data_IF_773277780819
#
_entry.id   IF_773277780819
#
_cell.length_a   1.000
_cell.length_b   1.000
_cell.length_c   1.000
_cell.angle_alpha   90.00
_cell.angle_beta   90.00
_cell.angle_gamma   90.00
#
_symmetry.space_group_name_H-M   'P 1'
#
loop_
_entity.id
_entity.type
_entity.pdbx_description
1 polymer ?
#
# COMPACT_ATOMS: atom_id res chain seq x y z
N UNK A 1 19.90 6.33 33.78
CA UNK A 1 19.24 5.79 32.35
C UNK A 1 17.91 6.37 32.47
N UNK A 2 17.24 7.43 32.10
CA UNK A 2 16.14 8.01 32.06
C UNK A 2 15.51 7.27 30.64
N UNK A 3 14.66 6.57 31.13
CA UNK A 3 13.70 5.67 30.05
C UNK A 3 13.42 7.12 29.82
N UNK A 4 13.49 6.71 27.47
CA UNK A 4 12.59 7.71 27.18
C UNK A 4 11.67 6.90 26.82
N UNK A 5 10.39 7.52 27.20
CA UNK A 5 9.08 7.09 26.80
C UNK A 5 8.92 7.07 25.36
N UNK A 6 8.18 6.05 24.92
CA UNK A 6 7.69 6.28 23.35
C UNK A 6 6.04 6.37 23.55
N UNK A 7 5.82 7.04 22.57
CA UNK A 7 4.08 6.93 21.59
C UNK A 7 4.34 7.11 20.73
N UNK A 8 3.43 6.05 20.07
CA UNK A 8 2.92 5.74 18.89
C UNK A 8 1.76 6.26 18.56
N UNK A 9 1.51 7.00 17.40
CA UNK A 9 0.54 7.64 16.94
C UNK A 9 0.00 7.77 15.72
N UNK A 10 -0.74 7.42 15.29
CA UNK A 10 -1.23 7.65 13.78
C UNK A 10 -2.25 8.47 13.68
N UNK A 11 -2.23 9.05 12.29
CA UNK A 11 -3.47 10.25 11.62
C UNK A 11 -3.75 9.07 10.31
N UNK A 12 -5.34 9.53 10.38
CA UNK A 12 -6.04 9.05 9.17
C UNK A 12 -6.88 9.98 8.78
N UNK A 13 -7.42 9.87 7.61
CA UNK A 13 -8.41 10.37 6.61
C UNK A 13 -8.47 12.09 6.63
N UNK A 14 -6.90 12.65 7.15
CA UNK A 14 -6.91 14.18 6.66
C UNK A 14 -6.26 14.71 5.52
N UNK A 15 -6.01 15.21 4.99
CA UNK A 15 -5.06 16.05 3.81
C UNK A 15 -4.04 16.21 3.97
N UNK A 16 -2.68 15.96 3.20
CA UNK A 16 -1.69 16.32 3.15
C UNK A 16 -0.99 17.43 4.09
N UNK A 17 -1.56 18.41 3.98
CA UNK A 17 -1.62 20.24 4.77
C UNK A 17 -1.90 19.80 6.34
N UNK A 18 -3.15 19.45 6.29
CA UNK A 18 -3.99 19.33 7.87
C UNK A 18 -2.39 18.50 8.85
N UNK A 19 -2.32 17.02 7.85
CA UNK A 19 -1.21 16.11 8.74
C UNK A 19 -0.47 16.61 8.88
N UNK A 20 0.23 17.62 7.97
CA UNK A 20 2.08 18.19 8.18
C UNK A 20 1.67 19.03 9.36
N UNK A 21 0.72 20.00 9.51
CA UNK A 21 0.48 21.18 10.55
C UNK A 21 -0.09 20.42 11.57
N UNK A 22 -0.89 19.33 11.48
CA UNK A 22 -0.82 18.73 12.79
C UNK A 22 0.21 17.54 13.82
N UNK A 23 0.56 17.31 12.57
CA UNK A 23 1.83 16.92 12.98
C UNK A 23 3.25 17.97 14.29
N UNK A 24 3.38 18.57 13.43
CA UNK A 24 3.91 19.89 13.92
C UNK A 24 3.63 20.11 14.97
N UNK A 25 2.13 20.61 15.39
CA UNK A 25 1.35 21.08 16.46
C UNK A 25 1.23 20.07 17.71
N UNK A 26 1.14 18.55 17.47
CA UNK A 26 1.77 17.66 18.34
C UNK A 26 2.80 17.57 19.00
N UNK A 27 4.08 17.77 18.06
CA UNK A 27 5.22 17.86 18.16
C UNK A 27 5.57 18.78 19.23
N UNK A 28 4.83 19.87 18.98
CA UNK A 28 5.29 21.30 19.91
C UNK A 28 4.33 20.38 21.37
N UNK A 29 3.04 20.25 20.60
CA UNK A 29 2.37 20.02 21.88
C UNK A 29 2.39 19.10 23.26
N UNK A 30 3.39 18.09 23.03
CA UNK A 30 3.96 16.40 23.76
C UNK A 30 5.33 17.20 24.54
N UNK A 31 5.36 16.99 25.66
CA UNK A 31 6.52 17.00 26.81
C UNK A 31 7.53 16.34 25.93
N UNK A 32 9.30 16.98 25.74
CA UNK A 32 10.24 17.19 25.15
C UNK A 32 11.22 15.78 25.20
N UNK A 33 10.63 15.44 26.08
CA UNK A 33 11.15 14.00 27.10
C UNK A 33 10.37 12.69 26.55
N UNK A 34 8.91 12.61 25.93
CA UNK A 34 8.10 11.86 25.10
C UNK A 34 9.00 11.54 23.79
N UNK A 35 9.04 10.58 23.38
CA UNK A 35 9.25 10.25 21.56
C UNK A 35 8.23 9.84 21.22
N UNK A 36 7.63 11.08 20.23
CA UNK A 36 6.61 10.91 19.00
C UNK A 36 6.71 9.26 17.90
N UNK A 37 6.49 8.34 17.80
CA UNK A 37 6.65 7.55 16.50
C UNK A 37 5.51 7.51 15.82
N UNK A 38 5.46 8.62 14.57
CA UNK A 38 4.79 8.01 13.70
C UNK A 38 4.08 6.68 12.73
N UNK A 39 3.36 6.42 13.48
CA UNK A 39 2.93 4.78 13.17
C UNK A 39 1.84 4.76 12.45
N UNK A 40 1.28 3.37 11.53
CA UNK A 40 0.40 3.34 11.17
C UNK A 40 -0.90 2.78 12.21
N UNK A 41 -1.74 3.17 11.23
CA UNK A 41 -3.43 2.68 12.32
C UNK A 41 -3.06 0.90 12.52
N UNK A 42 -2.51 0.31 11.57
CA UNK A 42 -2.66 -0.93 12.02
C UNK A 42 -1.15 -1.66 12.58
N UNK A 43 -0.34 -0.45 13.68
CA UNK A 43 0.76 -0.32 14.43
C UNK A 43 0.03 -1.42 15.70
N UNK A 44 0.90 -2.54 15.73
CA UNK A 44 0.51 -3.40 17.25
C UNK A 44 -0.13 -2.47 18.46
N UNK A 45 0.94 -1.62 18.80
CA UNK A 45 0.97 -0.91 19.86
C UNK A 45 1.10 0.28 19.94
N UNK A 46 -0.20 0.86 18.80
CA UNK A 46 -0.38 2.31 18.75
C UNK A 46 -1.82 3.10 20.24
N UNK A 47 -1.02 3.72 20.55
CA UNK A 47 -1.04 4.48 21.51
C UNK A 47 -2.07 5.52 21.62
N UNK A 48 -2.47 6.15 20.26
CA UNK A 48 -2.84 7.31 19.88
C UNK A 48 -3.44 7.09 18.35
N UNK A 49 -4.96 7.32 18.15
CA UNK A 49 -5.55 7.55 16.91
C UNK A 49 -6.22 8.78 16.74
N UNK A 50 -5.15 9.79 15.60
CA UNK A 50 -6.14 10.72 15.48
C UNK A 50 -6.99 10.53 13.62
N UNK A 51 -8.07 11.04 13.94
CA UNK A 51 -8.59 10.49 12.44
C UNK A 51 -9.91 11.52 12.42
N UNK A 52 -9.91 12.00 11.32
CA UNK A 52 -11.07 12.51 10.72
C UNK A 52 -12.48 11.90 11.09
N UNK A 53 -13.41 12.90 11.85
CA UNK A 53 -14.46 12.53 12.42
C UNK A 53 -15.20 11.80 11.25
N UNK A 54 -15.84 12.27 9.90
CA UNK A 54 -16.53 11.28 9.02
C UNK A 54 -15.75 10.16 9.04
N UNK A 55 -14.68 9.53 9.01
CA UNK A 55 -14.17 7.97 9.26
C UNK A 55 -14.39 7.39 10.47
N UNK A 56 -14.93 7.70 11.85
CA UNK A 56 -14.91 7.34 12.85
C UNK A 56 -15.91 6.38 12.83
N UNK A 57 -17.08 6.86 12.18
CA UNK A 57 -18.05 6.08 12.14
C UNK A 57 -17.89 4.45 11.34
N UNK A 58 -16.99 4.54 10.35
CA UNK A 58 -16.79 2.96 9.47
C UNK A 58 -16.68 1.68 10.16
N UNK A 59 -16.99 0.67 9.37
CA UNK A 59 -17.03 -0.51 10.42
C UNK A 59 -15.55 -1.09 10.55
N UNK A 60 -14.59 -0.51 9.83
CA UNK A 60 -13.33 -0.86 9.61
C UNK A 60 -13.26 -0.25 11.09
N UNK A 61 -13.11 1.15 11.33
CA UNK A 61 -12.24 1.44 12.21
C UNK A 61 -12.87 1.54 13.43
N UNK A 62 -14.24 1.24 13.84
CA UNK A 62 -15.16 1.01 15.31
C UNK A 62 -14.40 -0.70 14.84
N UNK A 63 -14.14 -1.47 14.18
CA UNK A 63 -13.75 -3.15 14.91
C UNK A 63 -12.11 -2.48 15.27
N UNK A 64 -10.97 -1.69 14.55
CA UNK A 64 -10.07 -1.67 15.10
C UNK A 64 -9.86 -0.89 16.22
N UNK A 65 -10.84 -0.03 16.57
CA UNK A 65 -10.97 0.55 18.30
C UNK A 65 -11.25 -0.44 19.31
N UNK A 66 -12.31 -1.09 18.98
CA UNK A 66 -12.84 -2.33 19.58
C UNK A 66 -11.82 -3.07 19.74
N UNK A 67 -10.56 -3.28 19.43
CA UNK A 67 -9.97 -4.63 19.52
C UNK A 67 -8.34 -4.16 20.36
N UNK A 68 -8.58 -2.83 20.63
CA UNK A 68 -6.86 -2.13 20.78
C UNK A 68 -7.42 -1.15 21.97
N UNK A 69 -6.82 -1.11 22.83
CA UNK A 69 -7.19 0.19 24.21
C UNK A 69 -6.41 1.18 23.44
N UNK A 70 -7.01 1.80 22.44
CA UNK A 70 -6.48 2.92 21.48
C UNK A 70 -7.03 4.21 21.95
N UNK A 71 -6.56 5.45 22.13
CA UNK A 71 -7.12 6.47 22.60
C UNK A 71 -6.69 7.26 21.26
N UNK A 72 -8.65 7.98 21.09
CA UNK A 72 -8.68 8.38 19.93
C UNK A 72 -9.29 9.86 19.70
N UNK A 73 -8.69 10.35 19.19
CA UNK A 73 -8.78 11.95 18.90
C UNK A 73 -10.15 12.21 17.07
N UNK A 74 -10.97 12.78 17.44
CA UNK A 74 -11.65 12.50 15.92
C UNK A 74 -11.31 14.37 15.81
N UNK A 75 -11.40 14.52 14.37
CA UNK A 75 -10.76 15.80 13.82
C UNK A 75 -12.04 16.22 13.16
N UNK A 76 -12.25 18.05 13.45
CA UNK A 76 -13.42 18.40 12.38
C UNK A 76 -13.35 19.25 11.95
N UNK A 77 -13.53 20.12 10.87
CA UNK A 77 -13.94 21.61 10.87
C UNK A 77 -14.62 21.98 11.36
N UNK A 78 -14.19 22.86 12.43
CA UNK A 78 -15.90 23.87 12.67
C UNK A 78 -14.95 25.08 13.54
N UNK A 79 -14.92 26.36 12.35
CA UNK A 79 -14.57 27.57 12.26
C UNK A 79 -14.64 28.44 13.82
N UNK A 80 -16.28 27.87 14.23
CA UNK A 80 -16.28 28.99 15.43
C UNK A 80 -16.47 28.10 16.66
N UNK A 81 -15.81 26.56 16.83
CA UNK A 81 -14.93 25.88 17.79
C UNK A 81 -13.88 25.94 17.65
N UNK A 82 -12.87 26.21 17.11
CA UNK A 82 -11.57 25.98 16.35
C UNK A 82 -10.93 25.94 17.85
N UNK A 83 -9.79 25.26 17.79
CA UNK A 83 -8.90 24.86 18.59
C UNK A 83 -9.10 24.32 19.92
N UNK A 84 -10.72 23.91 20.05
CA UNK A 84 -11.42 23.20 21.27
C UNK A 84 -11.07 22.05 20.83
N UNK A 85 -11.54 21.04 22.39
CA UNK A 85 -11.85 19.76 22.09
C UNK A 85 -12.82 19.42 22.85
N UNK A 86 -14.00 19.03 22.47
CA UNK A 86 -15.14 18.61 23.33
C UNK A 86 -15.61 16.95 22.35
N UNK A 87 -15.90 16.56 23.82
CA UNK A 87 -15.97 14.92 23.48
C UNK A 87 -14.82 13.59 22.52
N UNK A 88 -13.55 14.62 22.49
CA UNK A 88 -12.88 13.72 21.95
C UNK A 88 -13.04 14.10 20.47
N UNK A 89 -13.33 15.30 20.36
CA UNK A 89 -13.54 15.92 18.43
C UNK A 89 -12.67 17.32 18.94
N UNK A 90 -11.32 17.45 18.15
CA UNK A 90 -10.81 18.38 17.51
C UNK A 90 -11.04 19.19 16.36
N UNK A 91 -11.46 20.76 16.73
CA UNK A 91 -11.81 21.61 15.97
C UNK A 91 -10.99 22.38 15.01
N UNK A 92 -11.10 22.22 13.53
CA UNK A 92 -9.64 22.83 13.02
C UNK A 92 -10.68 24.33 12.51
N UNK A 93 -9.67 25.27 12.28
CA UNK A 93 -8.05 25.40 12.34
C UNK A 93 -7.46 25.40 13.74
N UNK A 94 -6.06 24.94 14.01
CA UNK A 94 -5.89 25.57 15.09
C UNK A 94 -4.66 26.83 15.30
N UNK A 95 -5.31 27.69 16.07
CA UNK A 95 -4.76 28.28 16.47
C UNK A 95 -4.00 28.35 17.61
N UNK A 96 -4.48 27.67 18.72
CA UNK A 96 -4.20 27.90 19.85
C UNK A 96 -3.74 25.66 20.08
N UNK A 97 -2.61 25.53 21.29
CA UNK A 97 -2.23 24.27 21.13
C UNK A 97 -2.64 24.14 22.58
N UNK A 98 -3.13 25.07 23.24
CA UNK A 98 -3.83 24.44 24.92
C UNK A 98 -4.49 23.31 25.05
N UNK A 99 -5.93 22.80 24.72
CA UNK A 99 -6.63 22.01 24.20
C UNK A 99 -5.95 20.63 24.24
N UNK A 100 -5.44 20.58 22.60
CA UNK A 100 -4.75 19.49 22.10
C UNK A 100 -3.64 19.02 23.31
N UNK A 101 -2.65 20.30 24.31
CA UNK A 101 -1.47 19.69 25.17
C UNK A 101 -2.13 19.09 26.22
N UNK A 102 -3.59 19.53 26.62
CA UNK A 102 -4.09 19.22 27.51
C UNK A 102 -4.76 17.99 27.72
N UNK A 103 -5.27 17.46 26.45
CA UNK A 103 -5.76 15.94 26.29
C UNK A 103 -4.90 15.35 26.34
N UNK A 104 -3.83 15.39 25.52
CA UNK A 104 -2.48 14.63 25.28
C UNK A 104 -1.54 13.94 26.73
N UNK A 105 -1.56 14.86 27.42
CA UNK A 105 -1.03 15.01 28.89
C UNK A 105 -1.66 14.01 29.66
N UNK A 106 -2.91 14.41 29.46
CA UNK A 106 -4.20 13.42 30.01
C UNK A 106 -3.77 11.87 30.11
N UNK A 107 -4.33 11.65 28.43
CA UNK A 107 -3.72 10.31 27.98
C UNK A 107 -2.73 9.35 28.03
N UNK A 108 -1.63 10.66 27.96
CA UNK A 108 -0.12 9.89 28.27
C UNK A 108 -0.16 9.55 29.67
N UNK A 109 -0.45 10.52 30.28
CA UNK A 109 -0.30 9.88 31.85
C UNK A 109 -0.72 8.84 32.43
N UNK A 110 -1.95 8.85 31.69
CA UNK A 110 -2.62 7.29 32.04
C UNK A 110 -2.46 6.33 31.85
N UNK A 111 -1.68 6.19 30.57
CA UNK A 111 -0.94 4.97 30.31
C UNK A 111 0.26 4.36 30.69
N UNK A 112 1.14 6.04 31.38
CA UNK A 112 2.22 5.49 32.56
C UNK A 112 1.75 4.48 33.77
N UNK A 113 0.76 4.96 34.16
CA UNK A 113 -0.03 4.46 35.55
C UNK A 113 -0.10 2.93 35.11
N UNK A 114 -0.85 2.37 34.10
CA UNK A 114 -1.17 0.99 33.71
C UNK A 114 -0.27 0.30 33.59
N UNK A 115 1.31 0.77 33.19
CA UNK A 115 2.19 -0.01 32.88
C UNK A 115 2.94 -0.49 34.20
N UNK A 116 2.55 0.07 35.28
CA UNK A 116 3.07 -0.41 36.51
C UNK A 116 2.32 -1.22 37.18
N UNK A 117 1.38 -2.05 36.55
CA UNK A 117 0.28 -2.77 37.54
C UNK A 117 0.62 -4.16 36.89
N UNK A 118 0.90 -4.30 36.14
CA UNK A 118 0.83 -6.43 35.45
C UNK A 118 1.99 -6.37 34.28
N UNK A 119 2.55 -7.79 35.05
CA UNK A 119 3.79 -8.55 34.26
C UNK A 119 2.88 -8.94 32.41
N UNK A 120 3.51 -8.37 31.75
CA UNK A 120 3.06 -8.99 30.08
C UNK A 120 3.33 -10.41 30.07
N UNK A 121 2.03 -10.97 30.23
CA UNK A 121 2.00 -11.78 29.43
C UNK A 121 1.65 -12.15 27.87
N UNK A 122 2.44 -13.10 27.78
CA UNK A 122 3.15 -12.76 25.88
C UNK A 122 1.73 -13.94 25.43
N UNK A 123 0.53 -12.93 24.94
CA UNK A 123 -0.54 -13.36 24.37
C UNK A 123 -0.24 -13.25 22.97
N UNK A 124 0.49 -14.20 21.80
CA UNK A 124 0.89 -14.42 20.54
C UNK A 124 -0.43 -13.34 20.14
N UNK A 125 -0.86 -12.25 20.20
CA UNK A 125 -2.15 -12.03 19.54
C UNK A 125 -1.95 -11.69 17.64
N UNK A 126 -1.96 -12.88 16.70
CA UNK A 126 -1.86 -13.07 15.66
C UNK A 126 -2.86 -11.72 14.75
N UNK A 127 -1.95 -10.86 14.80
CA UNK A 127 -3.28 -9.12 14.23
C UNK A 127 -3.68 -9.35 12.81
N UNK A 128 -4.54 -9.48 12.59
CA UNK A 128 -5.73 -9.53 11.27
C UNK A 128 -5.00 -8.09 10.49
N UNK A 129 -4.24 -8.34 9.92
CA UNK A 129 -3.50 -7.67 8.84
C UNK A 129 -4.75 -7.91 8.30
N UNK A 130 -4.99 -6.82 7.38
CA UNK A 130 -6.00 -7.02 6.14
C UNK A 130 -5.00 -7.69 5.13
N UNK A 131 -5.09 -8.74 4.80
CA UNK A 131 -4.13 -9.24 3.85
C UNK A 131 -3.43 -8.25 2.78
N UNK A 132 -2.59 -7.96 2.40
CA UNK A 132 -2.65 -7.34 1.02
C UNK A 132 -3.50 -7.60 -0.50
N UNK A 133 -3.90 -8.67 -0.49
CA UNK A 133 -4.67 -9.29 -1.42
C UNK A 133 -5.99 -8.69 -1.27
N UNK A 134 -6.46 -8.50 -0.35
CA UNK A 134 -8.20 -7.67 0.33
C UNK A 134 -7.91 -6.23 -0.15
N UNK A 135 -6.55 -5.32 -0.17
CA UNK A 135 -6.43 -4.22 -0.56
C UNK A 135 -6.36 -3.97 -2.24
N UNK A 136 -5.47 -4.65 -2.96
CA UNK A 136 -5.29 -4.81 -3.98
C UNK A 136 -6.89 -5.39 -4.83
N UNK A 137 -7.65 -6.43 -3.97
CA UNK A 137 -9.05 -6.51 -4.39
C UNK A 137 -9.77 -5.21 -4.63
N UNK A 138 -9.35 -4.27 -4.09
CA UNK A 138 -10.62 -3.23 -3.16
C UNK A 138 -9.90 -2.20 -4.47
N UNK A 139 -9.06 -2.13 -5.05
CA UNK A 139 -8.16 -1.30 -5.79
C UNK A 139 -8.22 -1.14 -7.01
N UNK A 140 -8.89 -3.02 -7.30
CA UNK A 140 -9.21 -3.68 -8.40
C UNK A 140 -10.83 -3.29 -8.20
N UNK A 141 -11.24 -3.09 -7.75
CA UNK A 141 -12.98 -3.06 -7.36
C UNK A 141 -14.13 -2.12 -8.21
N UNK A 142 -14.16 -2.50 -9.39
CA UNK A 142 -15.23 -1.30 -10.55
C UNK A 142 -16.28 -0.57 -9.44
N UNK A 143 -16.87 -1.60 -8.51
CA UNK A 143 -17.89 -0.78 -7.34
C UNK A 143 -17.37 0.54 -6.89
N UNK A 144 -15.86 0.34 -6.39
CA UNK A 144 -15.93 1.37 -5.81
C UNK A 144 -15.72 2.67 -6.38
N UNK A 145 -16.24 3.82 -5.87
CA UNK A 145 -15.80 5.60 -6.48
C UNK A 145 -13.84 5.51 -6.80
N UNK A 146 -14.14 6.70 -6.82
CA UNK A 146 -12.33 6.92 -6.53
C UNK A 146 -12.15 6.68 -5.57
N UNK A 147 -11.09 6.74 -5.32
CA UNK A 147 -10.05 6.02 -3.81
C UNK A 147 -8.65 7.06 -3.95
N UNK A 148 -8.30 7.02 -2.72
CA UNK A 148 -6.97 7.57 -2.41
C UNK A 148 -6.01 6.12 -2.22
N UNK A 149 -5.06 5.96 -2.44
CA UNK A 149 -3.77 4.64 -2.61
C UNK A 149 -2.70 5.96 -1.34
N UNK A 150 -2.54 5.13 -0.86
CA UNK A 150 -1.41 5.68 0.20
C UNK A 150 -0.85 4.18 0.82
N UNK A 151 0.28 4.97 1.48
CA UNK A 151 1.47 3.87 2.11
C UNK A 151 2.02 5.02 2.97
N UNK A 152 3.05 4.86 4.51
CA UNK A 152 3.82 4.70 5.11
C UNK A 152 4.40 6.26 4.58
N UNK A 153 5.07 6.66 3.61
CA UNK A 153 5.42 7.69 3.22
C UNK A 153 4.33 8.48 2.35
N UNK A 154 2.92 8.38 2.58
CA UNK A 154 1.64 9.26 2.01
C UNK A 154 0.86 8.74 1.18
N UNK A 155 0.42 9.76 0.62
CA UNK A 155 -0.22 10.04 -0.74
C UNK A 155 0.84 9.30 -1.87
N UNK A 156 0.09 7.99 -2.92
CA UNK A 156 0.61 7.21 -3.27
C UNK A 156 0.41 7.77 -4.49
N UNK A 157 -1.14 7.86 -5.24
CA UNK A 157 -1.96 7.40 -6.18
C UNK A 157 -3.46 8.31 -5.61
N UNK A 158 -4.81 8.56 -6.87
CA UNK A 158 -5.73 8.59 -6.90
C UNK A 158 -6.11 7.41 -7.97
N UNK A 159 -7.06 6.80 -7.66
CA UNK A 159 -7.65 5.61 -8.63
C UNK A 159 -9.13 5.55 -9.05
N UNK A 160 -9.65 5.53 -9.76
CA UNK A 160 -11.03 5.07 -10.21
C UNK A 160 -10.86 3.74 -10.69
N UNK A 161 -11.29 2.92 -9.98
CA UNK A 161 -11.34 1.43 -10.17
C UNK A 161 -12.64 1.12 -11.49
N UNK A 162 -13.70 1.88 -11.46
CA UNK A 162 -14.64 1.79 -12.39
C UNK A 162 -14.16 2.25 -13.79
N UNK A 163 -13.40 3.30 -13.64
CA UNK A 163 -12.74 3.34 -14.96
C UNK A 163 -11.71 2.73 -15.36
N UNK A 164 -11.00 2.30 -14.44
CA UNK A 164 -9.71 1.94 -14.45
C UNK A 164 -8.67 2.73 -15.18
N UNK A 165 -8.80 3.88 -13.97
CA UNK A 165 -7.83 5.17 -14.15
C UNK A 165 -6.63 5.25 -13.22
N UNK A 166 -6.42 5.81 -12.92
CA UNK A 166 -5.34 6.59 -11.89
C UNK A 166 -4.58 7.03 -11.93
N UNK A 167 -3.97 8.14 -11.51
CA UNK A 167 -3.50 9.40 -11.30
C UNK A 167 -2.40 9.27 -10.18
N UNK A 168 -0.95 9.06 -10.20
CA UNK A 168 0.09 8.95 -9.73
C UNK A 168 -0.11 10.38 -9.04
N UNK A 169 0.53 10.72 -7.98
CA UNK A 169 1.35 11.37 -6.69
C UNK A 169 2.38 12.62 -7.65
N UNK A 170 2.37 13.91 -7.89
CA UNK A 170 3.68 14.33 -8.86
C UNK A 170 5.06 14.45 -8.07
N UNK A 171 4.84 14.64 -6.32
CA UNK A 171 5.55 15.01 -5.67
C UNK A 171 6.21 12.84 -5.49
N UNK A 172 6.01 12.35 -5.90
CA UNK A 172 6.30 10.95 -5.85
C UNK A 172 7.54 10.82 -6.47
N UNK A 173 8.55 10.37 -5.88
CA UNK A 173 10.05 10.67 -6.40
C UNK A 173 10.34 9.37 -7.43
N UNK A 174 9.90 8.14 -6.55
CA UNK A 174 10.20 7.00 -7.38
C UNK A 174 8.89 5.70 -7.16
N UNK A 175 8.58 5.30 -8.26
CA UNK A 175 7.32 4.34 -8.10
C UNK A 175 7.68 2.94 -7.48
N UNK A 176 7.57 3.02 -6.17
CA UNK A 176 7.99 2.66 -4.91
C UNK A 176 6.72 2.39 -3.90
N UNK A 177 6.32 1.15 -3.38
CA UNK A 177 5.44 1.08 -2.23
C UNK A 177 5.86 0.04 -1.09
N UNK A 178 5.26 -0.78 0.13
CA UNK A 178 5.44 -1.41 0.95
C UNK A 178 4.24 -1.85 1.21
N UNK A 179 4.00 -2.73 2.13
CA UNK A 179 3.20 -4.14 2.74
C UNK A 179 2.29 -2.93 3.53
N UNK A 180 2.59 -1.73 3.78
CA UNK A 180 1.38 -0.81 3.91
C UNK A 180 0.49 0.00 3.61
N UNK A 181 0.40 -0.23 2.23
CA UNK A 181 -0.56 0.41 0.83
C UNK A 181 -1.69 0.11 1.42
N UNK A 182 -2.55 1.22 1.29
CA UNK A 182 -4.21 0.66 1.92
C UNK A 182 -4.65 1.78 0.85
N UNK A 183 -6.24 2.00 1.26
CA UNK A 183 -7.04 2.74 0.33
C UNK A 183 -7.87 3.35 1.45
N UNK A 184 -8.44 4.20 1.35
CA UNK A 184 -9.91 5.01 1.38
C UNK A 184 -10.25 5.99 0.30
N UNK A 185 -11.77 6.31 0.28
CA UNK A 185 -12.85 6.76 -0.81
C UNK A 185 -12.09 8.23 -1.05
N UNK A 186 -11.73 8.80 -1.98
CA UNK A 186 -10.89 10.17 -2.43
C UNK A 186 -12.50 11.27 -1.87
N UNK A 187 -11.82 12.16 -1.39
CA UNK A 187 -13.19 13.40 -1.22
C UNK A 187 -12.79 14.34 -2.29
N UNK A 188 -13.86 15.61 -2.37
CA UNK A 188 -13.31 16.70 -3.16
C UNK A 188 -12.48 17.60 -3.60
N UNK A 189 -11.86 17.60 -2.45
CA UNK A 189 -10.60 18.11 -2.28
C UNK A 189 -9.72 17.42 -2.50
N UNK A 190 -9.27 16.60 -2.97
CA UNK A 190 -8.34 15.60 -3.02
C UNK A 190 -8.00 15.81 -4.83
N UNK A 191 -9.32 16.10 -5.21
CA UNK A 191 -9.06 15.97 -6.75
C UNK A 191 -8.61 17.06 -7.59
N UNK A 192 -8.03 18.16 -6.76
CA UNK A 192 -7.19 19.14 -7.32
C UNK A 192 -5.77 19.22 -8.51
N UNK A 193 -5.18 18.48 -7.91
CA UNK A 193 -3.74 17.77 -8.69
C UNK A 193 -4.44 16.59 -9.76
N UNK A 194 -5.33 16.18 -10.01
CA UNK A 194 -6.10 14.75 -11.03
C UNK A 194 -6.02 15.67 -12.19
N UNK A 195 -6.30 17.02 -12.20
CA UNK A 195 -6.34 17.74 -13.17
C UNK A 195 -4.74 17.62 -14.09
N UNK A 196 -4.05 18.10 -13.47
CA UNK A 196 -2.65 18.53 -13.72
C UNK A 196 -1.87 17.11 -13.95
N UNK A 197 -1.99 15.97 -13.66
CA UNK A 197 -1.56 14.93 -13.71
C UNK A 197 -1.96 13.98 -14.86
N UNK A 198 -0.80 13.28 -15.86
CA UNK A 198 -1.33 12.30 -16.94
C UNK A 198 -2.18 11.48 -16.32
N UNK A 199 -3.11 10.64 -17.02
CA UNK A 199 -4.14 9.85 -16.46
C UNK A 199 -3.38 8.43 -17.22
N UNK A 200 -3.11 7.50 -16.10
CA UNK A 200 -2.83 6.50 -16.60
C UNK A 200 -3.57 5.25 -16.83
N UNK A 201 -3.51 4.07 -16.92
CA UNK A 201 -4.18 2.37 -16.67
C UNK A 201 -3.82 2.06 -15.48
N UNK A 202 -5.02 1.73 -14.64
CA UNK A 202 -4.53 1.34 -13.27
C UNK A 202 -4.21 -0.17 -13.39
N UNK A 203 -4.15 -1.23 -13.77
CA UNK A 203 -3.79 -2.12 -13.95
C UNK A 203 -1.94 -2.62 -13.88
N UNK A 204 -1.95 -1.22 -15.25
CA UNK A 204 -0.41 -1.41 -16.07
C UNK A 204 0.12 -0.51 -14.96
N UNK A 205 -0.15 0.60 -14.40
CA UNK A 205 0.22 1.11 -13.12
C UNK A 205 0.47 0.56 -11.56
N UNK A 206 -0.49 -0.35 -11.31
CA UNK A 206 -0.25 -1.30 -10.67
C UNK A 206 0.81 -2.43 -10.53
N UNK A 207 0.61 -3.14 -11.62
CA UNK A 207 1.66 -3.79 -12.20
C UNK A 207 3.19 -3.26 -11.69
N UNK A 208 3.20 -2.18 -12.70
CA UNK A 208 4.67 -1.38 -12.54
C UNK A 208 4.84 -1.19 -10.72
N UNK A 209 4.15 -0.57 -10.05
CA UNK A 209 4.33 -0.27 -8.71
C UNK A 209 4.73 -1.51 -8.21
N UNK A 210 3.73 -2.68 -7.72
CA UNK A 210 4.48 -3.56 -7.29
C UNK A 210 5.48 -4.63 -7.56
N UNK A 211 5.79 -4.24 -9.51
CA UNK A 211 7.21 -5.12 -9.67
C UNK A 211 8.56 -4.26 -9.27
N UNK A 212 8.61 -2.98 -8.92
CA UNK A 212 9.44 -2.13 -8.29
C UNK A 212 9.74 -2.63 -6.99
N UNK A 213 8.31 -3.31 -6.40
CA UNK A 213 8.40 -3.02 -4.79
C UNK A 213 9.10 -4.63 -4.59
N UNK A 214 9.67 -4.80 -3.11
CA UNK A 214 10.34 -5.90 -3.40
C UNK A 214 9.96 -7.38 -1.67
N UNK A 215 8.84 -6.12 -1.70
CA UNK A 215 7.88 -7.05 -0.07
C UNK A 215 6.90 -7.48 -0.46
N UNK A 216 6.04 -7.66 -1.99
CA UNK A 216 4.81 -8.44 -2.35
C UNK A 216 5.40 -9.75 -2.89
N UNK A 217 6.61 -9.90 -2.46
CA UNK A 217 6.76 -11.46 -3.50
C UNK A 217 5.69 -13.03 -2.31
N UNK A 218 4.86 -12.32 -1.30
CA UNK A 218 3.95 -13.66 -0.80
C UNK A 218 2.85 -13.22 -1.75
N UNK A 219 2.76 -13.08 -2.76
CA UNK A 219 1.04 -12.46 -3.69
C UNK A 219 1.19 -13.42 -4.42
N UNK A 220 2.65 -14.44 -4.78
CA UNK A 220 2.96 -15.42 -5.27
C UNK A 220 2.63 -16.38 -3.91
N UNK A 221 1.90 -17.61 -4.08
CA UNK A 221 1.79 -18.46 -3.09
C UNK A 221 2.62 -19.63 -2.95
N UNK A 222 3.57 -20.28 -1.52
CA UNK A 222 4.34 -21.30 -1.48
C UNK A 222 4.19 -22.39 -2.60
N UNK A 223 2.83 -22.54 -2.94
CA UNK A 223 2.49 -23.52 -3.26
C UNK A 223 2.20 -23.47 -4.74
N UNK A 224 2.58 -22.32 -5.40
CA UNK A 224 2.28 -22.19 -7.06
C UNK A 224 3.42 -22.64 -7.80
N UNK A 225 3.66 -23.75 -8.21
CA UNK A 225 4.45 -24.22 -9.74
C UNK A 225 4.52 -23.61 -10.80
N UNK A 226 3.19 -23.72 -11.22
CA UNK A 226 2.62 -23.24 -12.70
C UNK A 226 2.19 -21.68 -12.68
N UNK A 227 2.13 -20.59 -13.65
CA UNK A 227 1.57 -19.46 -13.79
C UNK A 227 1.32 -19.69 -15.44
N UNK A 228 0.17 -19.00 -15.73
CA UNK A 228 -0.28 -18.61 -16.96
C UNK A 228 -0.88 -16.69 -16.98
N UNK A 229 0.24 -16.22 -18.14
CA UNK A 229 0.09 -14.48 -18.05
C UNK A 229 -0.86 -14.44 -19.18
N UNK A 230 -2.26 -13.56 -18.99
CA UNK A 230 -3.16 -13.10 -19.41
C UNK A 230 -2.73 -11.59 -20.39
N UNK A 231 -2.35 -10.62 -19.63
CA UNK A 231 -1.76 -9.04 -20.12
C UNK A 231 -0.49 -9.24 -20.20
N UNK A 232 0.35 -8.63 -21.34
CA UNK A 232 1.22 -8.70 -21.24
C UNK A 232 2.08 -7.10 -20.45
N UNK A 233 2.82 -7.11 -19.50
CA UNK A 233 3.32 -5.78 -19.03
C UNK A 233 3.82 -5.12 -19.70
N UNK A 234 4.08 -3.82 -19.33
CA UNK A 234 4.44 -2.80 -20.40
C UNK A 234 5.44 -1.91 -19.25
N UNK A 235 6.58 -2.68 -19.10
CA UNK A 235 7.48 -2.17 -18.37
C UNK A 235 8.14 -0.82 -18.37
N UNK A 236 8.13 0.04 -17.25
CA UNK A 236 8.51 1.81 -17.26
C UNK A 236 9.67 1.31 -17.30
N UNK A 237 10.81 0.99 -16.78
CA UNK A 237 12.13 0.89 -16.39
C UNK A 237 13.28 -0.06 -17.17
N UNK A 238 13.32 0.87 -18.29
CA UNK A 238 13.61 0.66 -19.94
C UNK A 238 15.30 -0.66 -19.27
N UNK A 239 15.84 -0.55 -17.79
CA UNK A 239 17.41 -1.67 -17.61
C UNK A 239 16.32 -3.31 -16.96
N UNK A 240 15.31 -3.17 -16.66
CA UNK A 240 14.73 -4.15 -16.42
C UNK A 240 13.57 -5.21 -17.57
N UNK A 241 13.54 -4.00 -18.95
CA UNK A 241 12.75 -4.31 -19.64
C UNK A 241 12.35 -5.55 -20.47
N UNK A 242 14.05 -5.75 -20.56
CA UNK A 242 14.25 -7.53 -21.18
C UNK A 242 13.94 -8.88 -20.60
N UNK A 243 14.02 -8.34 -19.41
CA UNK A 243 14.11 -9.78 -18.35
C UNK A 243 12.20 -9.82 -18.24
N UNK A 244 11.66 -9.08 -18.02
CA UNK A 244 9.84 -8.63 -17.73
C UNK A 244 9.41 -9.40 -18.77
N UNK A 245 10.10 -9.11 -20.36
CA UNK A 245 9.24 -9.16 -21.80
C UNK A 245 9.72 -10.64 -21.97
N UNK A 246 11.54 -11.53 -21.47
CA UNK A 246 11.32 -12.77 -21.33
C UNK A 246 10.58 -13.54 -20.67
N UNK A 247 10.51 -13.03 -19.26
CA UNK A 247 9.32 -13.68 -18.37
C UNK A 247 8.06 -13.89 -19.27
N UNK A 248 7.70 -12.96 -19.48
CA UNK A 248 6.15 -12.41 -20.28
C UNK A 248 5.69 -13.65 -21.15
N UNK A 249 7.24 -13.43 -22.36
CA UNK A 249 6.88 -14.47 -23.48
C UNK A 249 6.31 -15.66 -23.13
N UNK A 250 7.68 -16.60 -21.65
CA UNK A 250 7.30 -17.76 -21.54
C UNK A 250 5.97 -18.37 -20.57
N UNK A 251 5.69 -17.38 -20.00
CA UNK A 251 4.47 -17.42 -19.40
C UNK A 251 3.21 -17.08 -20.06
N UNK A 252 3.50 -16.49 -21.23
CA UNK A 252 2.18 -16.67 -22.60
C UNK A 252 1.29 -17.47 -22.97
N UNK A 253 2.20 -18.89 -22.48
CA UNK A 253 1.44 -20.61 -22.85
C UNK A 253 1.85 -20.74 -21.33
N UNK A 254 1.81 -20.40 -20.49
CA UNK A 254 1.62 -21.35 -19.53
C UNK A 254 3.21 -21.83 -19.00
N UNK A 255 3.49 -21.60 -18.15
CA UNK A 255 4.72 -22.38 -17.87
C UNK A 255 4.85 -22.86 -16.60
N UNK A 256 5.74 -23.79 -16.17
CA UNK A 256 6.39 -23.99 -14.63
C UNK A 256 7.54 -22.47 -14.52
N UNK A 257 7.33 -22.28 -13.01
CA UNK A 257 8.12 -21.06 -12.63
C UNK A 257 9.61 -21.64 -12.89
N UNK A 258 9.94 -23.02 -12.07
CA UNK A 258 11.33 -23.53 -11.82
C UNK A 258 11.66 -23.61 -13.80
N UNK A 259 10.91 -24.30 -14.78
CA UNK A 259 11.61 -24.08 -16.08
C UNK A 259 11.47 -22.65 -16.18
N UNK A 260 10.96 -21.69 -15.99
CA UNK A 260 11.33 -20.19 -16.69
C UNK A 260 12.59 -19.63 -16.13
N UNK A 261 13.20 -20.14 -14.86
CA UNK A 261 14.25 -19.58 -13.58
C UNK A 261 15.17 -20.20 -14.88
N UNK A 262 15.30 -21.37 -14.76
CA UNK A 262 16.41 -22.55 -15.59
C UNK A 262 16.39 -21.88 -17.23
N UNK A 263 15.17 -21.42 -17.82
CA UNK A 263 15.29 -21.47 -19.37
C UNK A 263 16.28 -19.99 -19.35
N UNK A 264 15.60 -18.80 -18.37
CA UNK A 264 16.67 -17.55 -18.32
C UNK A 264 17.64 -17.15 -17.90
N UNK A 265 18.09 -18.40 -17.00
CA UNK A 265 19.17 -17.98 -16.06
C UNK A 265 19.08 -16.96 -14.74
N UNK A 266 17.90 -16.93 -14.56
CA UNK A 266 17.41 -16.25 -13.67
C UNK A 266 16.99 -16.82 -12.21
N UNK A 267 17.48 -15.63 -10.97
CA UNK A 267 17.18 -16.75 -9.81
C UNK A 267 15.54 -16.92 -9.79
N UNK A 268 15.00 -17.95 -9.49
CA UNK A 268 13.73 -18.50 -9.28
C UNK A 268 12.51 -17.22 -8.21
N UNK A 269 13.25 -16.97 -7.08
CA UNK A 269 12.77 -15.92 -6.40
C UNK A 269 12.81 -14.56 -7.28
N UNK A 270 13.63 -13.65 -8.62
CA UNK A 270 12.89 -13.48 -9.56
C UNK A 270 11.68 -13.54 -10.23
N UNK A 271 11.77 -14.41 -10.78
CA UNK A 271 10.86 -14.98 -11.49
C UNK A 271 9.65 -15.22 -10.76
N UNK A 272 9.03 -15.45 -9.12
CA UNK A 272 8.31 -15.42 -8.03
C UNK A 272 8.00 -14.03 -8.03
N UNK A 273 8.88 -13.05 -7.89
CA UNK A 273 8.54 -11.74 -8.08
C UNK A 273 7.41 -10.91 -9.13
N UNK A 274 7.97 -11.55 -10.16
CA UNK A 274 7.03 -11.04 -11.52
C UNK A 274 5.66 -12.22 -11.74
N UNK A 275 5.62 -12.90 -11.11
CA UNK A 275 4.57 -14.02 -10.62
C UNK A 275 3.51 -13.24 -10.00
N UNK A 276 4.30 -12.80 -8.70
CA UNK A 276 3.50 -11.56 -7.71
C UNK A 276 3.22 -10.58 -8.21
N UNK A 277 3.88 -10.01 -8.90
CA UNK A 277 3.19 -8.50 -9.48
C UNK A 277 1.99 -8.82 -10.68
N UNK A 278 2.37 -9.95 -11.16
CA UNK A 278 1.11 -10.34 -11.95
C UNK A 278 -0.15 -10.16 -11.49
N UNK A 279 0.08 -11.36 -10.38
CA UNK A 279 -0.99 -11.59 -9.87
C UNK A 279 -2.00 -10.49 -8.99
N UNK A 280 -1.39 -9.37 -8.61
CA UNK A 280 -1.88 -8.40 -7.69
C UNK A 280 -2.81 -7.19 -8.83
N UNK A 281 -1.81 -7.18 -10.01
CA UNK A 281 -2.46 -6.79 -10.85
C UNK A 281 -3.19 -7.22 -11.53
N UNK A 282 -3.94 -8.38 -11.63
CA UNK A 282 -4.76 -9.34 -12.14
C UNK A 282 -4.38 -9.29 -13.71
N UNK A 283 -3.32 -9.59 -14.33
CA UNK A 283 -3.05 -9.99 -15.08
C UNK A 283 -2.09 -11.10 -15.90
N UNK A 284 -2.70 -12.29 -14.78
CA UNK A 284 -2.71 -13.93 -15.00
C UNK A 284 -3.49 -14.74 -13.67
N UNK A 285 -2.91 -15.96 -13.73
CA UNK A 285 -3.40 -16.70 -13.09
C UNK A 285 -2.59 -18.02 -12.56
N UNK A 286 -2.55 -18.14 -11.61
CA UNK A 286 -1.83 -19.78 -10.79
C UNK A 286 -2.60 -20.97 -11.65
N UNK A 287 -1.79 -21.47 -12.46
CA UNK A 287 -2.57 -22.84 -13.30
C UNK A 287 -1.89 -24.26 -12.50
N UNK A 288 -2.52 -25.40 -13.19
CA UNK A 288 -1.60 -26.71 -12.59
C UNK A 288 -0.98 -26.94 -13.23
N UNK A 289 -0.21 -27.38 -13.41
CA UNK A 289 0.98 -28.06 -14.07
C UNK A 289 0.98 -28.51 -15.88
N UNK A 290 -0.51 -29.72 -15.20
CA UNK A 290 -0.34 -30.14 -17.12
C UNK A 290 -1.40 -28.86 -18.01
N UNK A 291 -1.72 -28.19 -17.14
CA UNK A 291 -2.38 -27.02 -18.23
C UNK A 291 -0.58 -26.14 -18.90
N UNK A 292 0.44 -26.22 -18.52
CA UNK A 292 1.53 -25.68 -18.61
C UNK A 292 1.76 -25.84 -20.39
N UNK A 293 1.87 -25.18 -21.35
CA UNK A 293 2.16 -25.62 -22.60
C UNK A 293 3.21 -25.17 -22.82
N UNK A 294 4.25 -24.67 -21.83
CA UNK A 294 5.58 -24.11 -22.18
C UNK A 294 6.35 -25.04 -22.61
N UNK A 295 7.17 -25.67 -23.36
CA UNK A 295 8.40 -26.57 -23.13
C UNK A 295 9.20 -25.43 -23.51
N UNK A 296 10.58 -25.65 -23.09
CA UNK A 296 12.16 -25.18 -23.87
C UNK A 296 12.23 -26.35 -24.55
N UNK A 297 13.02 -25.87 -25.80
CA UNK A 297 13.52 -26.66 -26.86
C UNK A 297 14.56 -26.71 -26.46
N UNK A 298 14.94 -27.94 -26.11
CA UNK A 298 16.62 -27.77 -26.14
C UNK A 298 17.45 -27.70 -26.50
N UNK A 299 18.85 -26.89 -26.68
CA UNK A 299 20.26 -26.61 -27.25
C UNK A 299 20.40 -25.36 -27.77
N UNK A 300 21.39 -24.91 -28.07
CA UNK A 300 22.31 -23.91 -28.58
C UNK A 300 21.59 -22.90 -29.35
N UNK A 301 21.74 -21.74 -27.77
CA UNK A 301 22.62 -20.39 -28.62
C UNK A 301 22.02 -19.62 -29.46
N UNK A 302 21.19 -19.86 -30.74
CA UNK A 302 20.91 -19.23 -32.08
C UNK A 302 19.71 -18.90 -31.92
N UNK A 303 18.59 -19.96 -31.30
CA UNK A 303 17.47 -20.45 -31.55
C UNK A 303 16.62 -19.16 -30.08
N UNK A 304 17.07 -18.67 -29.03
CA UNK A 304 16.30 -17.78 -28.24
C UNK A 304 15.92 -16.65 -29.04
N UNK A 305 17.27 -15.83 -29.35
CA UNK A 305 16.52 -14.45 -30.43
C UNK A 305 15.60 -14.75 -31.29
N UNK A 306 15.46 -16.22 -31.87
CA UNK A 306 14.96 -16.36 -33.20
C UNK A 306 13.60 -17.07 -32.31
N UNK A 307 13.35 -17.31 -31.51
CA UNK A 307 12.44 -17.33 -30.94
C UNK A 307 11.48 -15.95 -30.30
N UNK A 308 12.32 -15.02 -29.54
CA UNK A 308 12.24 -14.23 -29.09
C UNK A 308 11.33 -12.95 -30.21
N UNK A 309 12.40 -12.87 -31.27
CA UNK A 309 12.22 -12.37 -32.32
C UNK A 309 10.95 -12.60 -33.03
N UNK A 310 10.55 -14.05 -33.00
CA UNK A 310 9.23 -14.56 -33.42
C UNK A 310 7.84 -14.20 -32.76
N UNK A 311 8.53 -14.39 -31.49
CA UNK A 311 7.05 -13.84 -30.24
C UNK A 311 7.51 -12.65 -29.87
N UNK A 312 8.03 -11.58 -30.27
CA UNK A 312 8.00 -10.05 -30.29
C UNK A 312 7.53 -9.89 -31.73
N UNK A 313 8.21 -10.26 -32.87
CA UNK A 313 6.69 -9.98 -33.97
C UNK A 313 5.86 -9.95 -34.06
N UNK A 314 5.59 -11.04 -33.05
CA UNK A 314 3.68 -11.44 -33.43
C UNK A 314 3.20 -10.33 -32.55
N UNK A 315 4.32 -10.13 -31.41
CA UNK A 315 3.59 -8.96 -30.58
C UNK A 315 3.23 -7.78 -31.00
N UNK A 316 4.26 -7.73 -31.85
CA UNK A 316 4.28 -6.09 -32.69
C UNK A 316 3.08 -5.67 -33.41
N UNK A 317 2.54 -6.48 -33.77
CA UNK A 317 1.46 -7.04 -34.60
C UNK A 317 0.11 -6.98 -33.98
N UNK A 318 0.19 -7.14 -32.94
CA UNK A 318 -0.85 -7.13 -32.08
C UNK A 318 -1.02 -6.15 -31.15
N UNK A 319 0.03 -5.80 -30.68
CA UNK A 319 -0.12 -4.20 -29.80
C UNK A 319 -0.03 -2.73 -30.63
N UNK A 320 0.34 -2.71 -32.30
CA UNK A 320 0.13 -1.52 -32.86
C UNK A 320 1.60 -0.90 -32.87
N UNK A 321 2.61 -1.39 -32.31
CA UNK A 321 3.75 -0.49 -33.17
C UNK A 321 4.38 -0.66 -34.42
#
# INVERSE_FOLDING_TARGET
MSVHQAVNIAIFGLSLRTLNELKEHVQTAIPSHIQVNWSNIAEPQLDILMINHVFFDSPNIKSLIKNNHINVLQIANDADKNSSIEDDILYLPLNHLHSLHQWLNERLSKNAAIEKISPPQATNTTIHRKQIREVLQEILNPKNGKIQLFDNNGLVAIADPRNEWVWQNPMLQTLHTDPSLNYTYATQNDQLWITETPQQDLKQWLWNLLWASKDFNELCPPSASSFYLEIWPQPINKIQRQDILRMAACFAKGAEISVVANQLKLPEQRVKQFVAASLGANYGKIIKDHQANYHPQNSQNITEQNFMKKLFGRLRNRLGF
#
